data_IF_785552416767
#
_entry.id   IF_785552416767
#
_cell.length_a   1.000
_cell.length_b   1.000
_cell.length_c   1.000
_cell.angle_alpha   90.00
_cell.angle_beta   90.00
_cell.angle_gamma   90.00
#
_symmetry.space_group_name_H-M   'P 1'
#
loop_
_entity.id
_entity.type
_entity.pdbx_description
1 polymer ?
#
# COMPACT_ATOMS: atom_id res chain seq x y z
N UNK A 1 24.14 21.01 -17.79
CA UNK A 1 23.72 21.23 -16.33
C UNK A 1 22.69 21.18 -15.55
N UNK A 2 21.67 21.84 -16.36
CA UNK A 2 20.38 21.48 -16.11
C UNK A 2 20.01 19.64 -16.03
N UNK A 3 20.67 18.99 -17.16
CA UNK A 3 19.72 17.78 -17.22
C UNK A 3 20.26 17.16 -16.50
N UNK A 4 21.46 17.01 -15.23
CA UNK A 4 21.38 16.58 -14.58
C UNK A 4 20.99 16.28 -13.29
N UNK A 5 20.82 17.92 -12.70
CA UNK A 5 19.42 18.14 -12.15
C UNK A 5 18.05 17.96 -12.21
N UNK A 6 17.30 17.87 -13.37
CA UNK A 6 16.32 16.99 -13.81
C UNK A 6 16.32 15.55 -13.74
N UNK A 7 17.42 15.07 -13.82
CA UNK A 7 17.21 13.74 -13.45
C UNK A 7 17.41 13.45 -11.95
N UNK A 8 18.10 14.03 -11.40
CA UNK A 8 17.74 13.47 -9.81
C UNK A 8 16.81 14.08 -9.41
N UNK A 9 15.87 14.72 -9.41
CA UNK A 9 14.60 15.30 -9.30
C UNK A 9 13.63 13.83 -9.09
N UNK A 10 13.59 13.27 -10.35
CA UNK A 10 13.09 11.73 -10.68
C UNK A 10 13.46 10.77 -10.18
N UNK A 11 15.07 10.41 -10.00
CA UNK A 11 15.66 9.05 -9.87
C UNK A 11 15.89 9.09 -8.12
N UNK A 12 16.13 10.12 -7.52
CA UNK A 12 16.65 10.25 -5.95
C UNK A 12 15.04 9.34 -5.28
N UNK A 13 14.06 9.92 -5.78
CA UNK A 13 12.89 9.40 -5.02
C UNK A 13 12.74 8.21 -4.92
N UNK A 14 13.06 7.36 -6.26
CA UNK A 14 12.78 6.48 -6.65
C UNK A 14 14.00 5.28 -5.86
N UNK A 15 14.85 5.66 -5.34
CA UNK A 15 16.49 5.02 -4.52
C UNK A 15 15.88 5.07 -3.98
N UNK A 16 15.59 6.53 -3.01
CA UNK A 16 14.89 6.28 -1.78
C UNK A 16 14.01 5.32 -1.54
N UNK A 17 12.71 4.93 -2.34
CA UNK A 17 11.60 4.30 -2.19
C UNK A 17 12.47 2.51 -2.10
N UNK A 18 13.21 2.38 -2.83
CA UNK A 18 14.00 1.30 -2.96
C UNK A 18 14.77 0.79 -1.71
N UNK A 19 15.25 2.19 -0.88
CA UNK A 19 15.97 1.85 0.18
C UNK A 19 14.95 1.31 1.84
N UNK A 20 14.21 1.89 1.26
CA UNK A 20 12.88 1.46 2.77
C UNK A 20 11.99 -0.12 2.61
N UNK A 21 11.97 -0.40 0.81
CA UNK A 21 11.29 -1.95 1.10
C UNK A 21 11.84 -2.76 2.14
N UNK A 22 10.51 -3.02 2.44
CA UNK A 22 10.95 -4.55 3.79
C UNK A 22 10.24 -5.40 2.91
N UNK A 23 10.60 -6.92 3.52
CA UNK A 23 9.48 -7.96 3.27
C UNK A 23 8.35 -8.39 4.14
N UNK A 24 7.54 -8.88 3.49
CA UNK A 24 5.85 -8.33 3.81
C UNK A 24 6.14 -9.41 5.38
N UNK A 25 5.56 -9.19 6.57
CA UNK A 25 5.28 -9.29 7.57
C UNK A 25 4.09 -8.90 8.35
N UNK A 26 3.28 -10.33 8.48
CA UNK A 26 1.83 -10.06 8.91
C UNK A 26 1.31 -9.01 9.97
N UNK A 27 2.13 -9.36 11.45
CA UNK A 27 2.00 -9.01 12.39
C UNK A 27 2.95 -7.53 12.51
N UNK A 28 3.80 -7.16 12.23
CA UNK A 28 4.37 -5.85 11.60
C UNK A 28 3.03 -4.93 10.49
N UNK A 29 2.71 -5.22 9.74
CA UNK A 29 1.62 -4.67 9.32
C UNK A 29 0.87 -4.43 9.85
N UNK A 30 0.09 -5.26 10.32
CA UNK A 30 -1.10 -5.19 11.91
C UNK A 30 -0.79 -3.98 12.46
N UNK A 31 0.33 -4.06 13.30
CA UNK A 31 0.63 -3.07 14.19
C UNK A 31 1.24 -1.78 13.94
N UNK A 32 1.23 -1.10 12.62
CA UNK A 32 1.59 -0.47 11.65
C UNK A 32 2.74 1.13 12.74
N UNK A 33 3.84 0.95 13.16
CA UNK A 33 4.11 1.23 14.42
C UNK A 33 5.42 1.87 14.09
N UNK A 34 5.87 2.23 12.64
CA UNK A 34 6.83 3.10 12.35
C UNK A 34 7.14 4.04 13.01
N UNK A 35 8.37 4.56 13.08
CA UNK A 35 8.56 5.80 13.96
C UNK A 35 8.84 7.26 12.97
N UNK A 36 8.69 6.48 11.39
CA UNK A 36 8.85 7.72 10.45
C UNK A 36 7.48 7.51 9.70
N UNK A 37 7.10 8.68 10.40
CA UNK A 37 5.83 8.89 9.17
C UNK A 37 5.65 9.01 7.81
N UNK A 38 6.97 9.04 7.21
CA UNK A 38 7.46 8.85 5.89
C UNK A 38 7.51 8.11 5.08
N UNK A 39 7.36 6.95 5.86
CA UNK A 39 7.82 5.59 5.44
C UNK A 39 7.00 4.41 6.55
N UNK A 40 6.09 4.59 7.27
CA UNK A 40 5.15 3.84 7.38
C UNK A 40 5.37 1.90 6.96
N UNK A 41 5.13 0.99 7.97
CA UNK A 41 5.02 0.02 8.06
C UNK A 41 4.50 -0.83 6.63
N UNK A 42 3.62 -0.58 6.34
CA UNK A 42 2.42 -0.91 5.19
C UNK A 42 3.23 -0.42 3.94
N UNK A 43 3.43 1.18 3.94
CA UNK A 43 4.18 1.49 2.87
C UNK A 43 5.07 0.84 2.28
N UNK A 44 6.31 0.55 3.46
CA UNK A 44 7.41 -0.32 2.87
C UNK A 44 7.22 -1.65 2.60
N UNK A 45 6.18 -2.31 3.10
CA UNK A 45 5.85 -4.13 2.48
C UNK A 45 4.83 -3.74 1.89
N UNK A 46 4.15 -3.13 1.28
CA UNK A 46 3.16 -3.39 0.25
C UNK A 46 3.70 -4.22 -0.72
N UNK A 47 4.40 -3.32 -1.77
CA UNK A 47 5.10 -4.31 -3.06
C UNK A 47 5.22 -5.63 -2.91
N UNK A 48 6.09 -6.19 -1.57
CA UNK A 48 6.60 -7.77 -1.23
C UNK A 48 5.08 -8.31 -1.18
N UNK A 49 4.12 -7.80 -0.13
CA UNK A 49 2.43 -8.40 -0.17
C UNK A 49 1.78 -8.88 -1.72
N UNK A 50 1.98 -7.47 -2.72
CA UNK A 50 1.76 -7.66 -3.80
C UNK A 50 2.58 -8.88 -4.70
N UNK A 51 3.89 -8.78 -4.28
CA UNK A 51 4.67 -9.58 -5.35
C UNK A 51 5.01 -10.91 -4.59
N UNK A 52 4.05 -11.17 -3.51
CA UNK A 52 4.36 -12.79 -2.59
C UNK A 52 2.81 -13.22 -2.66
N UNK A 53 1.74 -12.28 -2.58
CA UNK A 53 0.36 -12.99 -2.21
C UNK A 53 -0.29 -12.50 -3.41
N UNK A 54 -1.11 -13.60 -3.94
CA UNK A 54 -1.89 -13.49 -5.19
C UNK A 54 -3.28 -13.05 -4.00
N UNK A 55 -3.46 -11.51 -4.02
CA UNK A 55 -4.99 -11.27 -3.29
C UNK A 55 -6.22 -11.61 -4.04
N UNK A 56 -5.95 -11.60 -5.76
CA UNK A 56 -7.40 -12.42 -6.11
C UNK A 56 -7.70 -13.43 -5.88
N UNK A 57 -8.61 -14.02 -5.40
CA UNK A 57 -9.51 -15.41 -4.84
C UNK A 57 -9.42 -15.48 -4.00
N UNK A 58 -8.82 -14.71 -2.83
CA UNK A 58 -8.66 -14.98 -1.32
C UNK A 58 -10.01 -14.89 -0.70
N UNK A 59 -10.13 -15.57 0.18
CA UNK A 59 -11.19 -15.61 0.50
C UNK A 59 -11.45 -14.41 1.75
N UNK A 60 -12.53 -13.47 2.20
CA UNK A 60 -12.51 -12.21 2.65
C UNK A 60 -11.82 -12.63 4.37
N UNK A 61 -11.82 -13.73 4.69
CA UNK A 61 -11.31 -14.18 5.93
C UNK A 61 -10.10 -14.60 6.29
N UNK A 62 -9.23 -14.66 4.99
CA UNK A 62 -7.73 -14.84 5.13
C UNK A 62 -7.40 -13.73 4.58
N UNK A 63 -8.01 -13.03 4.05
CA UNK A 63 -7.48 -11.28 3.78
C UNK A 63 -7.12 -10.80 5.49
N UNK A 64 -8.12 -10.82 5.99
CA UNK A 64 -8.28 -10.46 7.23
C UNK A 64 -7.37 -10.65 7.99
N UNK A 65 -7.36 -11.92 7.79
CA UNK A 65 -6.26 -12.71 9.02
C UNK A 65 -4.87 -12.72 8.64
N UNK A 66 -4.54 -11.51 7.48
CA UNK A 66 -2.85 -11.56 6.95
C UNK A 66 -3.02 -9.89 7.09
N UNK A 67 -3.85 -9.42 6.91
CA UNK A 67 -3.64 -7.79 6.80
C UNK A 67 -4.41 -6.92 7.84
N UNK A 68 -5.33 -7.46 8.68
CA UNK A 68 -6.09 -6.98 9.38
C UNK A 68 -7.60 -6.38 8.72
N UNK A 69 -8.33 -6.37 9.77
CA UNK A 69 -9.25 -5.46 9.36
C UNK A 69 -9.24 -4.29 8.50
N UNK A 70 -9.71 -4.11 7.76
CA UNK A 70 -9.72 -2.45 6.68
C UNK A 70 -9.48 -1.24 7.91
N UNK A 71 -9.28 -0.19 7.25
CA UNK A 71 -8.72 0.94 8.08
C UNK A 71 -10.20 1.57 7.67
N UNK A 72 -11.04 1.71 7.09
CA UNK A 72 -12.28 1.91 6.90
C UNK A 72 -13.08 1.21 5.85
N UNK A 73 -14.18 0.99 5.96
CA UNK A 73 -15.45 0.09 4.41
C UNK A 73 -15.69 1.57 3.97
N UNK A 74 -15.30 1.65 2.61
CA UNK A 74 -15.54 2.58 1.47
C UNK A 74 -16.62 2.11 0.87
N UNK A 75 -17.49 1.51 1.49
CA UNK A 75 -18.53 0.84 0.68
C UNK A 75 -19.22 1.44 -0.68
N UNK A 76 -19.50 3.13 -0.57
CA UNK A 76 -19.64 4.29 -1.41
C UNK A 76 -18.67 4.05 -2.46
N UNK A 77 -17.24 4.26 -2.39
CA UNK A 77 -16.48 4.00 -3.66
C UNK A 77 -16.32 2.88 -4.20
N UNK A 78 -17.50 1.57 -3.40
CA UNK A 78 -17.23 0.60 -4.58
C UNK A 78 -16.33 -0.85 -3.17
N UNK A 79 -15.31 -0.11 -3.03
CA UNK A 79 -14.62 -1.22 -2.10
C UNK A 79 -14.76 -1.33 -0.56
N UNK A 80 -14.60 -2.41 -0.48
CA UNK A 80 -14.63 -3.20 0.79
C UNK A 80 -14.04 -3.15 2.37
N UNK A 81 -12.71 -3.00 1.51
CA UNK A 81 -11.51 -2.71 2.36
C UNK A 81 -10.65 -1.86 1.94
N UNK A 82 -10.08 -0.66 3.12
CA UNK A 82 -8.71 -0.03 2.49
C UNK A 82 -7.88 0.12 3.47
N UNK A 83 -7.20 0.00 2.96
CA UNK A 83 -5.55 0.00 4.07
C UNK A 83 -4.80 1.05 3.70
N UNK A 84 -4.94 1.87 4.22
CA UNK A 84 -4.25 3.38 4.54
C UNK A 84 -2.07 2.69 4.76
N UNK A 85 -1.46 3.11 3.35
CA UNK A 85 -0.06 2.98 3.57
C UNK A 85 0.31 4.17 4.01
N UNK A 86 0.29 5.14 3.63
CA UNK A 86 1.36 6.22 3.94
C UNK A 86 1.03 7.44 2.90
N UNK A 87 1.90 8.50 3.34
CA UNK A 87 1.77 9.20 1.95
C UNK A 87 2.44 8.49 0.47
N UNK A 88 2.15 9.33 -0.41
CA UNK A 88 2.54 9.12 -1.76
C UNK A 88 4.12 8.84 -1.63
N UNK A 89 4.75 7.73 -2.65
CA UNK A 89 6.16 7.90 -2.67
C UNK A 89 6.52 8.56 -3.93
N UNK A 90 7.68 9.06 -4.12
CA UNK A 90 7.49 9.97 -5.42
C UNK A 90 8.42 11.81 -4.81
N UNK A 91 8.62 12.51 -5.97
CA UNK A 91 9.04 13.50 -5.77
C UNK A 91 8.37 14.67 -5.24
N UNK A 92 6.78 14.37 -4.69
CA UNK A 92 5.81 15.59 -4.26
C UNK A 92 4.82 14.78 -3.71
N UNK A 93 5.09 14.15 -2.46
CA UNK A 93 4.61 13.68 -1.23
C UNK A 93 3.25 14.18 -0.87
N UNK A 94 2.50 14.85 -1.87
CA UNK A 94 1.19 15.92 -1.31
C UNK A 94 0.04 14.49 -0.68
N UNK A 95 0.28 13.51 -1.33
CA UNK A 95 -1.44 12.83 -1.57
C UNK A 95 -0.88 11.62 -0.73
N UNK A 96 -1.88 10.91 -0.47
CA UNK A 96 -2.05 9.75 0.79
C UNK A 96 -2.15 8.53 -0.23
N UNK A 97 -1.06 7.49 -0.25
CA UNK A 97 -1.85 6.25 -0.93
C UNK A 97 -2.10 5.19 0.33
N UNK A 98 -3.30 3.78 -0.44
CA UNK A 98 -3.62 3.26 0.00
C UNK A 98 -4.04 2.14 -0.51
N UNK A 99 -4.21 0.84 -0.20
CA UNK A 99 -4.36 -0.75 -0.36
C UNK A 99 -5.81 -0.40 -0.53
N UNK A 100 -6.67 -0.68 -1.58
CA UNK A 100 -8.25 -0.90 -1.39
C UNK A 100 -8.45 -2.55 -2.44
N UNK A 101 -9.67 -2.59 -1.66
CA UNK A 101 -9.66 -4.28 -1.68
C UNK A 101 -10.95 -4.63 -1.95
N UNK A 102 -11.81 -5.02 -3.22
CA UNK A 102 -13.12 -5.27 -3.46
C UNK A 102 -13.11 -6.72 -3.37
N UNK A 103 -14.10 -7.52 -2.56
CA UNK A 103 -14.83 -8.62 -2.45
C UNK A 103 -16.20 -9.01 -3.58
N UNK A 104 -16.19 -9.91 -4.04
CA UNK A 104 -17.73 -10.51 -5.05
C UNK A 104 -18.43 -11.33 -3.98
N UNK A 105 -19.43 -11.22 -4.52
CA UNK A 105 -20.54 -11.93 -3.83
C UNK A 105 -20.63 -13.34 -3.52
N UNK A 106 -19.52 -13.78 -3.66
CA UNK A 106 -18.94 -15.17 -2.55
C UNK A 106 -17.97 -15.22 -2.06
N UNK A 107 -17.91 -13.55 -1.22
CA UNK A 107 -16.65 -13.41 -0.17
C UNK A 107 -15.62 -13.67 -0.33
N UNK A 108 -15.22 -13.37 -1.65
CA UNK A 108 -13.72 -13.29 -2.58
C UNK A 108 -13.13 -12.13 -3.30
N UNK A 109 -11.58 -12.16 -2.89
CA UNK A 109 -11.22 -10.63 -3.93
C UNK A 109 -11.70 -10.98 -4.81
N UNK A 110 -12.50 -10.18 -5.71
CA UNK A 110 -12.02 -9.81 -7.12
C UNK A 110 -11.49 -8.89 -7.93
N UNK A 111 -10.90 -7.51 -6.79
CA UNK A 111 -9.87 -6.93 -7.57
C UNK A 111 -8.97 -6.20 -6.11
N UNK A 112 -8.20 -5.80 -6.41
CA UNK A 112 -6.98 -4.68 -5.25
C UNK A 112 -6.68 -3.79 -6.84
N UNK A 113 -6.37 -2.65 -5.79
CA UNK A 113 -5.44 -1.17 -6.28
C UNK A 113 -4.77 -0.41 -5.73
N UNK A 114 -3.74 -0.19 -5.47
CA UNK A 114 -3.05 1.01 -5.27
C UNK A 114 -4.18 2.09 -5.26
N UNK A 115 -4.47 3.21 -4.80
CA UNK A 115 -5.26 4.40 -4.84
C UNK A 115 -4.55 5.37 -4.09
N UNK A 116 -4.78 6.66 -4.90
CA UNK A 116 -3.44 7.79 -4.28
C UNK A 116 -4.90 8.94 -4.08
N UNK A 117 -5.34 9.06 -2.83
CA UNK A 117 -6.71 10.55 -2.47
C UNK A 117 -5.48 11.25 -2.58
N UNK A 118 -6.24 12.65 -3.56
CA UNK A 118 -6.40 13.79 -3.79
C UNK A 118 -6.98 14.88 -2.76
#
# INVERSE_FOLDING_TARGET
MYLLALASVFLLPTLEDHWHRRGFDSALWKANQADDPLWPDRLCMVDDLLARVTLVGLPQERVVELLGPGDRDSVSSGWNAVYYLGPQRGAFRMDEEALAVRFGPEGRVVEYRILVDK
#
